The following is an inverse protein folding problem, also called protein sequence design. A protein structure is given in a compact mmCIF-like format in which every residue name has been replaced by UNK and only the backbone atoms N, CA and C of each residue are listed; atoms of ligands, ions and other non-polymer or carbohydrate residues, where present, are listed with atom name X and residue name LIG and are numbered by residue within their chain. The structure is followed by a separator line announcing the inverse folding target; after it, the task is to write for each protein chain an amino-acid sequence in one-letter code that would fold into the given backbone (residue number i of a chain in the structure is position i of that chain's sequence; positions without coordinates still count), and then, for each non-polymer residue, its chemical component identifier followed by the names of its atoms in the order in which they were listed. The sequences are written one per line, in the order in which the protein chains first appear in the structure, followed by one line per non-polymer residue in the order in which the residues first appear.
data_IF_560833653171
#
_entry.id   IF_560833653171
#
_cell.length_a   1.000
_cell.length_b   1.000
_cell.length_c   1.000
_cell.angle_alpha   90.00
_cell.angle_beta   90.00
_cell.angle_gamma   90.00
#
_symmetry.space_group_name_H-M   'P 1'
#
loop_
_entity.id
_entity.type
_entity.pdbx_description
1 polymer ?
#
# COMPACT_ATOMS: atom_id res chain seq x y z
N UNK A 1 5.01 -17.68 9.21
CA UNK A 1 5.54 -18.47 8.18
C UNK A 1 6.39 -17.77 7.50
N UNK A 2 7.34 -17.25 7.53
CA UNK A 2 8.35 -16.00 6.75
C UNK A 2 7.55 -16.34 5.45
N UNK A 3 7.02 -15.35 4.85
CA UNK A 3 7.02 -15.18 3.87
C UNK A 3 8.32 -14.46 3.11
N UNK A 4 8.50 -15.07 1.93
CA UNK A 4 9.48 -14.93 0.68
C UNK A 4 9.58 -13.19 0.12
N UNK A 5 10.56 -12.50 0.58
CA UNK A 5 10.80 -11.43 0.29
C UNK A 5 10.91 -10.84 -1.20
N UNK A 6 10.81 -11.89 -1.88
CA UNK A 6 10.56 -11.69 -3.81
C UNK A 6 9.42 -11.79 -3.73
N UNK A 7 8.01 -12.23 -2.99
CA UNK A 7 6.59 -12.64 -3.20
C UNK A 7 6.45 -11.31 -2.48
N UNK A 8 6.54 -10.73 -1.62
CA UNK A 8 6.25 -9.21 -0.64
C UNK A 8 6.45 -8.36 -1.99
N UNK A 9 7.61 -8.44 -2.35
CA UNK A 9 8.15 -7.50 -3.43
C UNK A 9 7.10 -7.50 -4.15
N UNK A 10 6.91 -8.61 -5.49
CA UNK A 10 5.84 -8.77 -6.67
C UNK A 10 4.89 -8.67 -5.87
N UNK A 11 4.23 -8.88 -4.49
CA UNK A 11 2.78 -8.56 -4.48
C UNK A 11 2.51 -6.94 -3.67
N UNK A 12 3.41 -6.39 -3.52
CA UNK A 12 3.28 -5.06 -3.53
C UNK A 12 2.41 -4.39 -4.11
N UNK A 13 2.79 -3.91 -5.41
CA UNK A 13 2.01 -3.40 -6.32
C UNK A 13 0.22 -3.83 -6.46
N UNK A 14 0.17 -4.94 -6.93
CA UNK A 14 -1.33 -5.14 -7.21
C UNK A 14 -2.33 -5.16 -5.57
N UNK A 15 -1.60 -5.85 -3.99
CA UNK A 15 -2.25 -5.38 -3.30
C UNK A 15 -2.25 -3.61 -2.78
N UNK A 16 -1.76 -2.85 -2.63
CA UNK A 16 -1.77 -1.43 -2.93
C UNK A 16 -3.20 -1.01 -3.82
N UNK A 17 -3.09 -1.06 -5.22
CA UNK A 17 -3.97 -0.86 -6.55
C UNK A 17 -5.17 -1.92 -5.78
N UNK A 18 -5.65 -2.74 -5.28
CA UNK A 18 -6.50 -4.02 -4.49
C UNK A 18 -7.14 -2.75 -3.89
N UNK A 19 -6.19 -2.31 -2.68
CA UNK A 19 -6.95 -1.31 -1.69
C UNK A 19 -7.55 -0.02 -2.30
N UNK A 20 -6.70 0.38 -3.20
CA UNK A 20 -7.37 1.61 -3.69
C UNK A 20 -8.37 1.63 -4.94
N UNK A 21 -8.56 0.78 -5.16
CA UNK A 21 -10.22 0.20 -5.84
C UNK A 21 -11.19 0.15 -5.26
N UNK A 22 -11.05 -0.18 -3.38
CA UNK A 22 -12.19 -0.10 -3.26
C UNK A 22 -12.84 1.18 -2.24
N UNK A 23 -11.85 2.43 -2.77
CA UNK A 23 -11.83 3.36 -2.59
C UNK A 23 -10.68 4.51 -2.13
N UNK A 24 -10.57 5.68 -2.07
CA UNK A 24 -9.79 7.03 -1.64
C UNK A 24 -9.29 6.41 -0.25
N UNK A 25 -7.99 6.41 -0.31
CA UNK A 25 -7.22 6.12 1.30
C UNK A 25 -5.94 6.99 1.48
N UNK A 26 -5.80 6.50 2.64
CA UNK A 26 -4.28 7.46 2.91
C UNK A 26 -3.49 6.69 3.66
N UNK A 27 -1.66 6.97 3.50
CA UNK A 27 -1.07 6.14 3.93
C UNK A 27 -1.41 5.27 5.30
N UNK A 28 -1.28 5.83 6.22
CA UNK A 28 -1.71 5.09 7.57
C UNK A 28 -2.59 3.78 7.21
N UNK A 29 -3.79 4.38 6.87
CA UNK A 29 -5.34 3.33 6.89
C UNK A 29 -4.39 2.07 5.78
N UNK A 30 -3.96 2.29 4.62
CA UNK A 30 -3.26 1.44 3.88
C UNK A 30 -2.21 -0.03 4.70
N UNK A 31 -1.35 0.84 4.94
CA UNK A 31 -0.61 0.02 6.06
C UNK A 31 -1.71 -0.59 6.85
N UNK A 32 -2.34 0.10 7.88
CA UNK A 32 -2.99 -1.02 8.24
C UNK A 32 -4.25 -1.82 7.55
N UNK A 33 -4.93 -1.78 6.63
CA UNK A 33 -5.50 -2.50 5.45
C UNK A 33 -4.61 -3.78 5.28
N UNK A 34 -3.36 -3.77 5.01
CA UNK A 34 -2.16 -4.70 4.29
C UNK A 34 -1.89 -5.59 5.62
N UNK A 35 -1.61 -5.08 7.31
CA UNK A 35 -1.47 -6.20 8.30
C UNK A 35 -2.74 -6.81 8.40
N UNK A 36 -4.13 -5.96 8.42
CA UNK A 36 -5.00 -6.63 9.07
C UNK A 36 -5.31 -7.86 7.75
N UNK A 37 -5.38 -7.82 6.64
CA UNK A 37 -5.93 -8.51 5.57
C UNK A 37 -4.59 -9.95 5.81
N UNK A 38 -3.54 -9.71 6.15
CA UNK A 38 -2.28 -10.24 6.29
C UNK A 38 -2.41 -11.61 7.26
N UNK A 39 -3.10 -11.15 8.46
CA UNK A 39 -3.58 -11.61 9.83
C UNK A 39 -2.10 -10.65 10.86
N UNK A 40 -1.45 -9.93 10.19
CA UNK A 40 -0.34 -9.38 10.63
C UNK A 40 0.93 -10.24 10.23
N UNK A 41 0.98 -10.98 9.24
CA UNK A 41 1.90 -11.53 8.68
C UNK A 41 3.06 -10.36 7.79
N UNK A 42 2.50 -9.67 7.29
CA UNK A 42 2.49 -8.74 6.88
C UNK A 42 2.43 -7.11 7.30
N UNK A 43 4.29 -6.66 7.93
CA UNK A 43 3.99 -5.66 8.75
C UNK A 43 4.85 -4.47 7.57
N UNK A 44 3.99 -3.32 7.39
CA UNK A 44 4.39 -2.73 6.52
C UNK A 44 4.96 -1.21 6.80
N UNK A 45 6.15 -0.38 6.66
CA UNK A 45 6.21 1.00 6.88
C UNK A 45 6.49 1.79 6.17
N UNK A 46 6.12 3.54 6.90
CA UNK A 46 6.66 4.59 5.92
C UNK A 46 7.19 4.35 4.66
N UNK A 47 8.26 3.40 4.88
CA UNK A 47 9.65 4.13 4.18
C UNK A 47 9.37 2.26 3.33
N UNK A 48 8.32 1.64 3.15
CA UNK A 48 8.31 0.86 2.31
C UNK A 48 6.71 1.30 1.47
N UNK A 49 5.69 1.93 1.98
CA UNK A 49 5.09 2.36 1.42
C UNK A 49 5.13 3.71 0.30
N UNK A 50 5.48 4.46 0.35
CA UNK A 50 5.72 5.95 0.63
C UNK A 50 6.26 5.72 -0.99
N UNK A 51 7.43 4.96 -1.34
CA UNK A 51 8.39 4.89 -2.16
C UNK A 51 7.24 4.38 -3.27
N UNK A 52 6.67 3.12 -3.09
CA UNK A 52 5.75 2.43 -3.43
C UNK A 52 4.72 3.16 -4.36
N UNK A 53 4.02 4.29 -3.64
CA UNK A 53 2.56 5.17 -3.90
C UNK A 53 3.08 6.01 -5.22
N UNK A 54 4.77 6.99 -4.55
CA UNK A 54 5.52 7.28 -5.85
C UNK A 54 5.35 6.74 -6.91
N UNK A 55 6.11 5.59 -7.01
CA UNK A 55 6.12 4.85 -7.91
C UNK A 55 5.06 4.77 -9.39
N UNK A 56 3.60 4.56 -8.47
CA UNK A 56 2.75 4.09 -8.93
C UNK A 56 2.02 5.75 -9.49
N UNK A 57 2.16 6.59 -8.43
CA UNK A 57 1.93 8.05 -9.44
C UNK A 57 2.79 8.50 -10.61
N UNK A 58 4.03 8.34 -10.22
CA UNK A 58 4.83 8.63 -11.46
C UNK A 58 4.07 7.68 -13.03
N UNK A 59 3.88 6.20 -13.17
CA UNK A 59 3.11 5.23 -13.55
C UNK A 59 1.76 6.01 -14.28
N UNK A 60 1.16 7.07 -13.52
CA UNK A 60 -0.41 7.13 -13.44
C UNK A 60 -1.32 6.20 -13.28
N UNK A 61 -0.82 5.15 -12.51
CA UNK A 61 -1.80 4.10 -11.82
C UNK A 61 -2.68 5.00 -11.16
N UNK A 62 -2.45 5.68 -10.07
CA UNK A 62 -3.03 6.57 -8.48
C UNK A 62 -2.47 8.21 -9.18
N UNK A 63 -3.47 9.00 -8.35
CA UNK A 63 -3.38 10.25 -8.26
C UNK A 63 -3.39 10.66 -7.04
N UNK A 64 -2.06 11.46 -6.11
CA UNK A 64 -2.51 12.09 -4.75
C UNK A 64 -3.37 13.71 -4.75
N UNK A 65 -3.73 14.13 -3.83
CA UNK A 65 -4.27 15.27 -3.39
C UNK A 65 -4.35 15.52 -1.94
N UNK A 66 -4.44 17.04 -1.41
CA UNK A 66 -4.86 17.13 -0.26
C UNK A 66 -5.99 16.76 0.12
N UNK A 67 -6.43 15.87 0.76
CA UNK A 67 -7.79 15.93 2.15
C UNK A 67 -7.64 16.90 3.24
N UNK A 68 -9.06 17.21 3.32
CA UNK A 68 -9.37 18.01 4.45
C UNK A 68 -9.21 16.90 5.67
N UNK A 69 -8.41 17.23 6.88
CA UNK A 69 -8.32 16.51 7.98
C UNK A 69 -9.87 16.83 8.60
N UNK A 70 -10.62 15.89 8.68
CA UNK A 70 -11.78 16.21 9.90
C UNK A 70 -11.45 15.43 11.02
#
# INVERSE_FOLDING_TARGET
MDIDKDLVAASATPLVLAILSEGENYGYAIIKRVSELSGGELQWTDGMLYPLLHRLERHGYVESFWGRSE
#
